data_IF_076406432604
#
_entry.id   IF_076406432604
#
_cell.length_a   1.000
_cell.length_b   1.000
_cell.length_c   1.000
_cell.angle_alpha   90.00
_cell.angle_beta   90.00
_cell.angle_gamma   90.00
#
_symmetry.space_group_name_H-M   'P 1'
#
loop_
_entity.id
_entity.type
_entity.pdbx_description
1 polymer ?
#
# COMPACT_ATOMS: atom_id res chain seq x y z
N UNK A 1 -76.37 44.31 -30.93
CA UNK A 1 -75.69 46.05 -29.57
C UNK A 1 -75.40 45.13 -28.19
N UNK A 2 -74.20 44.99 -27.60
CA UNK A 2 -73.70 44.70 -26.63
C UNK A 2 -74.76 43.92 -25.61
N UNK A 3 -74.12 43.19 -24.58
CA UNK A 3 -73.53 43.35 -23.34
C UNK A 3 -72.58 41.75 -22.85
N UNK A 4 -71.24 42.20 -22.83
CA UNK A 4 -70.18 41.79 -21.88
C UNK A 4 -70.34 41.89 -20.18
N UNK A 5 -69.60 41.00 -19.54
CA UNK A 5 -68.71 39.88 -18.99
C UNK A 5 -68.84 39.62 -17.72
N UNK A 6 -68.29 38.40 -17.37
CA UNK A 6 -67.55 38.24 -15.96
C UNK A 6 -66.70 36.98 -16.48
N UNK A 7 -65.36 36.83 -15.90
CA UNK A 7 -64.27 36.09 -15.82
C UNK A 7 -63.34 37.08 -15.52
N UNK A 8 -62.73 36.47 -14.10
CA UNK A 8 -61.53 36.69 -13.53
C UNK A 8 -60.34 36.17 -14.24
N UNK A 9 -59.37 37.16 -14.71
CA UNK A 9 -57.91 36.15 -14.86
C UNK A 9 -56.99 36.99 -13.63
N UNK A 10 -56.64 36.13 -13.13
CA UNK A 10 -55.19 36.43 -12.40
C UNK A 10 -53.76 36.66 -13.20
N UNK A 11 -53.22 37.78 -13.22
CA UNK A 11 -51.77 38.14 -13.86
C UNK A 11 -50.95 37.68 -13.12
N UNK A 12 -50.14 36.52 -13.43
CA UNK A 12 -48.60 36.34 -12.79
C UNK A 12 -47.84 37.15 -14.03
N UNK A 13 -47.32 38.21 -13.54
CA UNK A 13 -46.08 38.96 -14.43
C UNK A 13 -44.95 38.27 -13.86
N UNK A 14 -44.69 37.73 -15.43
CA UNK A 14 -42.89 36.70 -15.45
C UNK A 14 -42.06 38.28 -15.70
N UNK A 15 -41.04 38.37 -14.01
CA UNK A 15 -40.28 38.90 -14.34
C UNK A 15 -38.98 38.56 -15.32
N UNK A 16 -38.59 39.11 -16.96
CA UNK A 16 -37.24 38.52 -17.19
C UNK A 16 -36.05 39.34 -16.49
N UNK A 17 -35.71 38.46 -15.35
CA UNK A 17 -34.16 38.87 -14.93
C UNK A 17 -33.67 38.83 -16.44
N UNK A 18 -32.00 39.53 -17.02
CA UNK A 18 -31.10 38.97 -17.21
C UNK A 18 -30.12 38.10 -17.02
N UNK A 19 -30.22 36.96 -17.71
CA UNK A 19 -29.36 35.76 -16.77
C UNK A 19 -28.20 36.33 -16.78
N UNK A 20 -26.98 37.23 -16.35
CA UNK A 20 -26.18 36.95 -16.71
C UNK A 20 -25.33 35.59 -16.58
N UNK A 21 -25.16 35.21 -18.17
CA UNK A 21 -24.24 33.72 -18.23
C UNK A 21 -22.99 34.03 -17.15
N UNK A 22 -23.16 33.73 -16.18
CA UNK A 22 -21.66 33.17 -15.67
C UNK A 22 -20.77 32.46 -16.72
N UNK A 23 -20.04 33.11 -16.87
CA UNK A 23 -18.90 31.92 -18.42
C UNK A 23 -18.43 31.29 -16.61
N UNK A 24 -18.39 30.02 -17.30
CA UNK A 24 -17.78 28.76 -16.27
C UNK A 24 -16.30 29.13 -16.58
N UNK A 25 -15.52 29.72 -15.85
CA UNK A 25 -14.02 29.78 -15.86
C UNK A 25 -13.64 28.42 -16.54
N UNK A 26 -12.81 28.84 -17.66
CA UNK A 26 -12.20 27.84 -18.64
C UNK A 26 -11.45 27.15 -18.24
N UNK A 27 -11.42 25.33 -18.24
CA UNK A 27 -10.90 24.50 -17.71
C UNK A 27 -9.39 24.44 -18.08
N UNK A 28 -8.56 24.45 -17.03
CA UNK A 28 -7.11 24.70 -17.53
C UNK A 28 -6.89 23.08 -18.16
N UNK A 29 -6.14 23.53 -19.47
CA UNK A 29 -5.40 22.14 -20.44
C UNK A 29 -4.26 22.08 -19.76
N UNK A 30 -3.72 20.46 -20.31
CA UNK A 30 -2.59 20.12 -19.57
C UNK A 30 -1.33 20.16 -20.57
N UNK A 31 0.04 20.48 -20.06
CA UNK A 31 1.19 20.32 -20.99
C UNK A 31 1.91 19.64 -20.45
N UNK A 32 2.92 18.79 -21.44
CA UNK A 32 3.76 18.22 -21.02
C UNK A 32 4.82 18.80 -22.04
N UNK A 33 6.39 18.28 -22.02
CA UNK A 33 7.34 18.45 -21.97
C UNK A 33 8.43 16.64 -22.20
N UNK A 34 8.42 16.65 -23.77
CA UNK A 34 9.70 15.61 -24.10
C UNK A 34 10.57 15.81 -24.39
N UNK A 35 11.68 14.92 -24.27
CA UNK A 35 12.95 15.33 -25.19
C UNK A 35 14.18 14.19 -24.65
N UNK A 36 14.42 14.00 -25.75
CA UNK A 36 15.85 13.22 -26.11
C UNK A 36 17.29 14.01 -25.95
N UNK A 37 17.92 13.84 -25.34
CA UNK A 37 19.36 14.18 -25.48
C UNK A 37 20.72 13.89 -26.76
N UNK A 38 20.64 15.45 -27.26
CA UNK A 38 21.18 15.38 -28.71
C UNK A 38 22.57 15.16 -28.40
N UNK A 39 22.94 13.72 -28.82
CA UNK A 39 24.39 13.13 -28.47
C UNK A 39 25.09 14.23 -29.81
N UNK A 40 25.98 14.60 -29.32
CA UNK A 40 26.96 15.34 -30.18
C UNK A 40 28.16 14.69 -30.27
N UNK A 41 28.66 14.25 -31.67
CA UNK A 41 29.70 13.44 -31.99
C UNK A 41 31.31 13.51 -31.58
N UNK A 42 31.36 14.70 -30.70
CA UNK A 42 32.68 15.10 -30.12
C UNK A 42 32.73 14.70 -28.52
N UNK A 43 31.68 14.51 -27.48
CA UNK A 43 31.66 14.51 -26.57
C UNK A 43 32.75 12.80 -26.38
N UNK A 44 33.53 12.79 -25.51
CA UNK A 44 34.73 12.04 -25.32
C UNK A 44 33.77 10.31 -25.47
N UNK A 45 33.65 9.88 -26.13
CA UNK A 45 32.75 8.15 -25.89
C UNK A 45 31.94 8.25 -24.49
N UNK A 46 31.36 8.86 -23.89
CA UNK A 46 30.37 9.21 -23.25
C UNK A 46 29.20 8.78 -23.74
N UNK A 47 28.42 7.94 -24.36
CA UNK A 47 26.95 7.85 -24.46
C UNK A 47 26.17 8.29 -23.52
N UNK A 48 25.23 8.82 -24.40
CA UNK A 48 23.65 9.62 -23.49
C UNK A 48 23.57 8.31 -21.71
N UNK A 49 24.22 9.27 -21.05
CA UNK A 49 23.95 8.34 -19.88
C UNK A 49 22.89 9.26 -19.52
N UNK A 50 21.73 7.84 -18.86
CA UNK A 50 20.61 8.16 -18.57
C UNK A 50 20.62 9.24 -17.43
N UNK A 51 20.17 10.01 -17.12
CA UNK A 51 19.85 11.22 -15.80
C UNK A 51 19.83 10.36 -14.76
N UNK A 52 20.71 11.12 -13.85
CA UNK A 52 20.72 10.68 -12.74
C UNK A 52 19.71 10.48 -11.62
N UNK A 53 19.27 9.65 -10.83
CA UNK A 53 18.65 9.66 -9.78
C UNK A 53 18.08 10.76 -9.33
N UNK A 54 16.79 11.42 -8.95
CA UNK A 54 16.64 12.66 -8.53
C UNK A 54 16.95 13.81 -9.57
N UNK A 55 17.16 13.67 -10.73
CA UNK A 55 16.83 15.00 -11.90
C UNK A 55 15.79 15.35 -11.98
N UNK A 56 15.46 16.90 -12.18
CA UNK A 56 14.74 17.36 -12.01
C UNK A 56 14.51 18.08 -13.65
N UNK A 57 13.57 18.99 -13.96
CA UNK A 57 13.40 19.76 -15.11
C UNK A 57 13.09 21.24 -14.57
N UNK A 58 13.52 22.04 -15.46
CA UNK A 58 13.35 23.75 -14.73
C UNK A 58 12.73 24.02 -16.48
N UNK A 59 11.42 24.76 -15.85
CA UNK A 59 10.92 25.58 -17.28
C UNK A 59 10.52 26.65 -16.86
N UNK A 60 10.68 27.97 -17.73
CA UNK A 60 10.21 29.31 -17.73
C UNK A 60 8.55 29.55 -18.73
N UNK A 61 8.10 29.47 -18.35
CA UNK A 61 6.78 29.75 -19.63
C UNK A 61 5.97 31.46 -19.22
N UNK A 62 6.09 31.91 -20.48
CA UNK A 62 5.40 33.34 -20.43
C UNK A 62 4.42 33.12 -21.70
N UNK A 63 3.15 34.25 -21.48
CA UNK A 63 2.31 34.35 -22.73
C UNK A 63 2.98 35.24 -23.60
N UNK A 64 2.27 35.14 -24.62
CA UNK A 64 2.72 35.98 -26.01
C UNK A 64 2.44 37.29 -25.71
N UNK A 65 1.41 37.39 -24.58
CA UNK A 65 0.98 38.85 -24.31
C UNK A 65 2.88 39.59 -23.42
N UNK A 66 3.45 38.56 -23.31
CA UNK A 66 4.61 39.08 -22.18
C UNK A 66 4.88 38.69 -20.93
N UNK A 67 3.40 38.04 -20.67
CA UNK A 67 2.77 38.17 -19.25
C UNK A 67 4.12 36.80 -18.60
N UNK A 68 4.72 36.54 -17.82
CA UNK A 68 5.55 35.52 -17.22
C UNK A 68 4.11 34.80 -16.14
N UNK A 69 4.26 33.50 -16.20
CA UNK A 69 3.42 32.82 -15.96
C UNK A 69 4.14 31.23 -15.22
N UNK A 70 5.11 31.15 -15.37
CA UNK A 70 6.00 30.17 -15.16
C UNK A 70 8.43 30.67 -15.29
N UNK A 71 8.44 30.96 -13.70
CA UNK A 71 10.22 31.01 -14.08
C UNK A 71 10.61 30.37 -13.05
N UNK A 72 11.61 29.78 -13.75
CA UNK A 72 12.16 28.32 -13.11
C UNK A 72 11.46 27.37 -12.69
N UNK A 73 10.42 27.25 -12.75
CA UNK A 73 9.84 26.53 -12.28
C UNK A 73 9.59 24.99 -12.43
N UNK A 74 10.38 23.95 -11.32
CA UNK A 74 10.48 22.85 -11.46
C UNK A 74 9.21 21.45 -11.69
N UNK A 75 10.15 20.74 -12.44
CA UNK A 75 8.88 19.56 -13.30
C UNK A 75 9.50 18.22 -13.04
N UNK A 76 8.56 17.58 -12.50
CA UNK A 76 9.17 15.80 -12.56
C UNK A 76 8.80 15.15 -13.62
N UNK A 77 10.21 14.92 -13.86
CA UNK A 77 10.66 13.67 -15.32
C UNK A 77 10.23 12.56 -15.34
N UNK A 78 9.64 11.88 -16.00
CA UNK A 78 9.25 10.56 -16.10
C UNK A 78 10.18 9.81 -17.52
N UNK A 79 10.31 8.66 -17.06
CA UNK A 79 11.39 7.99 -18.37
C UNK A 79 10.69 6.88 -19.03
N UNK A 80 10.37 7.31 -20.43
CA UNK A 80 9.34 6.38 -21.02
C UNK A 80 10.44 5.86 -22.45
N UNK A 81 11.36 4.35 -21.89
CA UNK A 81 11.93 3.86 -23.11
C UNK A 81 13.53 4.60 -23.45
N UNK A 82 13.66 5.23 -24.19
CA UNK A 82 14.78 6.74 -24.24
C UNK A 82 14.38 7.85 -24.36
N UNK A 83 13.15 8.05 -23.77
CA UNK A 83 13.16 9.59 -23.84
C UNK A 83 12.37 9.68 -22.43
N UNK A 84 12.76 11.20 -22.45
CA UNK A 84 12.22 11.76 -21.29
C UNK A 84 10.65 12.59 -21.10
N UNK A 85 9.85 12.46 -20.44
CA UNK A 85 8.42 12.89 -20.61
C UNK A 85 8.37 14.03 -18.91
N UNK A 86 7.97 15.21 -19.41
CA UNK A 86 7.56 15.74 -18.02
C UNK A 86 6.04 15.38 -17.42
N UNK A 87 5.73 15.75 -15.87
CA UNK A 87 4.52 15.47 -15.40
C UNK A 87 3.86 16.25 -16.46
N UNK A 88 2.22 16.44 -16.74
CA UNK A 88 1.20 17.66 -17.23
C UNK A 88 1.44 18.83 -16.11
N UNK A 89 1.64 20.14 -16.87
CA UNK A 89 1.37 21.13 -16.31
C UNK A 89 0.10 21.74 -16.30
N UNK A 90 -0.22 22.06 -15.68
CA UNK A 90 -2.00 22.81 -15.95
C UNK A 90 -1.49 24.36 -16.21
N UNK A 91 -2.14 24.47 -17.65
CA UNK A 91 -2.08 25.76 -18.04
C UNK A 91 -3.84 26.56 -18.62
N UNK A 92 -4.09 27.77 -18.52
CA UNK A 92 -4.99 28.27 -19.18
C UNK A 92 -5.54 28.22 -20.81
N UNK A 93 -5.92 28.15 -21.31
CA UNK A 93 -6.25 28.29 -22.98
C UNK A 93 -5.71 29.25 -23.33
N UNK A 94 -4.70 29.40 -24.37
CA UNK A 94 -3.94 30.24 -24.62
C UNK A 94 -2.38 29.87 -25.28
N UNK A 95 -1.84 31.38 -26.11
CA UNK A 95 -0.76 31.17 -26.69
C UNK A 95 0.51 31.04 -25.43
N UNK A 96 1.51 30.72 -25.53
CA UNK A 96 2.66 30.71 -24.85
C UNK A 96 3.99 30.38 -25.45
N UNK A 97 5.46 31.25 -24.98
CA UNK A 97 6.58 30.83 -25.11
C UNK A 97 6.92 30.19 -23.95
N UNK A 98 7.90 29.16 -24.34
CA UNK A 98 8.99 28.32 -23.09
C UNK A 98 9.76 29.25 -23.82
N UNK A 99 10.77 29.54 -22.53
CA UNK A 99 11.95 30.54 -22.62
C UNK A 99 12.72 29.86 -21.73
N UNK A 100 12.73 29.12 -21.13
CA UNK A 100 13.58 28.19 -20.51
C UNK A 100 13.73 26.88 -20.10
N UNK A 101 14.39 25.85 -20.31
CA UNK A 101 14.68 24.52 -20.09
C UNK A 101 15.78 24.00 -19.71
N UNK A 102 15.99 23.51 -18.51
CA UNK A 102 17.37 23.06 -17.68
C UNK A 102 17.01 21.58 -17.05
N UNK A 103 17.82 21.05 -17.13
CA UNK A 103 17.94 19.58 -16.24
C UNK A 103 18.96 19.30 -15.68
N UNK A 104 18.49 19.73 -14.03
CA UNK A 104 19.72 19.55 -13.01
C UNK A 104 19.52 17.79 -12.76
N UNK A 105 20.92 17.74 -11.62
CA UNK A 105 20.72 16.47 -10.87
C UNK A 105 20.30 16.58 -9.75
N UNK A 106 20.35 15.54 -8.67
CA UNK A 106 19.88 15.98 -7.73
C UNK A 106 20.89 16.48 -6.36
N UNK A 107 21.90 17.00 -7.10
CA UNK A 107 22.88 18.40 -6.40
C UNK A 107 22.33 19.82 -7.19
N UNK A 108 21.91 20.10 -8.12
CA UNK A 108 21.15 21.08 -8.17
C UNK A 108 22.52 21.94 -9.92
N UNK A 109 23.23 20.75 -10.16
CA UNK A 109 23.83 20.79 -10.97
C UNK A 109 23.08 20.54 -12.16
N UNK A 110 22.84 21.67 -13.46
CA UNK A 110 22.58 21.82 -14.50
C UNK A 110 23.38 20.59 -15.22
N UNK A 111 22.67 19.50 -16.02
CA UNK A 111 23.29 18.55 -16.89
C UNK A 111 22.78 19.34 -18.16
N UNK A 112 21.67 19.15 -18.48
CA UNK A 112 21.38 19.72 -20.24
C UNK A 112 20.05 20.72 -19.71
N UNK A 113 20.36 21.38 -21.05
CA UNK A 113 20.03 23.46 -21.04
C UNK A 113 19.48 23.02 -22.57
N UNK A 114 18.64 23.68 -23.27
CA UNK A 114 18.23 24.18 -24.58
C UNK A 114 18.74 25.63 -24.84
N UNK A 115 19.48 25.39 -25.78
CA UNK A 115 20.01 26.92 -26.25
C UNK A 115 19.17 28.07 -26.55
N UNK A 116 18.99 29.16 -26.74
CA UNK A 116 18.11 30.55 -26.65
C UNK A 116 19.01 31.06 -28.21
N UNK A 117 17.77 31.56 -28.88
CA UNK A 117 17.89 31.97 -29.92
C UNK A 117 18.86 33.19 -30.23
N UNK A 118 20.00 32.98 -31.37
CA UNK A 118 21.17 34.01 -31.04
C UNK A 118 22.32 33.58 -29.70
N UNK A 119 22.61 32.79 -29.31
CA UNK A 119 23.29 31.91 -28.87
C UNK A 119 24.15 31.39 -29.60
N UNK A 120 25.47 30.96 -28.94
CA UNK A 120 27.00 30.09 -29.49
C UNK A 120 26.28 28.73 -30.14
N UNK A 121 25.07 28.40 -29.20
CA UNK A 121 24.87 27.24 -29.44
C UNK A 121 23.53 26.79 -30.38
N UNK A 122 22.90 27.56 -30.67
CA UNK A 122 21.59 27.47 -31.26
C UNK A 122 21.52 27.03 -32.53
N UNK A 123 22.89 26.84 -33.42
CA UNK A 123 22.53 25.73 -34.42
C UNK A 123 22.69 24.75 -34.45
N UNK A 124 22.75 24.13 -32.94
CA UNK A 124 22.79 22.80 -32.99
C UNK A 124 21.26 22.14 -32.40
N UNK A 125 20.33 22.77 -32.54
CA UNK A 125 18.71 22.70 -32.07
C UNK A 125 18.28 22.95 -33.88
N UNK A 126 17.03 22.09 -33.79
CA UNK A 126 16.36 22.18 -34.86
C UNK A 126 15.50 23.83 -34.51
N UNK A 127 14.72 23.58 -32.99
CA UNK A 127 13.99 24.80 -32.88
C UNK A 127 14.65 25.06 -31.22
N UNK A 128 15.32 26.49 -31.84
CA UNK A 128 15.94 26.94 -29.98
C UNK A 128 15.01 27.69 -29.60
N UNK A 129 15.37 28.32 -28.37
CA UNK A 129 14.21 28.96 -27.43
C UNK A 129 14.32 30.29 -27.98
N UNK A 130 13.17 30.95 -27.71
CA UNK A 130 11.63 30.84 -26.88
C UNK A 130 11.26 29.82 -28.22
N UNK A 131 10.67 28.77 -27.49
CA UNK A 131 9.51 27.95 -27.83
C UNK A 131 8.07 28.05 -28.08
N UNK A 132 7.36 28.67 -29.38
CA UNK A 132 5.85 28.40 -28.63
C UNK A 132 4.98 27.74 -28.75
N UNK A 133 4.23 27.48 -28.50
CA UNK A 133 3.30 26.57 -28.40
C UNK A 133 1.53 27.08 -27.38
N UNK A 134 0.88 26.25 -28.03
CA UNK A 134 -1.02 26.63 -27.55
C UNK A 134 -1.49 25.58 -26.80
N UNK A 135 -2.01 26.41 -25.88
CA UNK A 135 -2.91 25.26 -24.63
C UNK A 135 -4.29 25.39 -25.36
N UNK A 136 -5.26 24.14 -25.48
CA UNK A 136 -6.49 24.16 -25.88
C UNK A 136 -7.04 23.43 -24.60
N UNK A 137 -8.36 23.99 -24.08
CA UNK A 137 -8.88 23.55 -23.13
C UNK A 137 -9.28 22.11 -23.27
N UNK A 138 -9.38 21.23 -22.13
CA UNK A 138 -9.74 19.82 -22.45
C UNK A 138 -8.79 18.86 -22.89
N UNK A 139 -7.53 19.61 -23.41
CA UNK A 139 -6.55 18.46 -24.28
C UNK A 139 -5.23 18.27 -23.35
N UNK A 140 -4.70 17.13 -23.82
CA UNK A 140 -3.15 17.17 -23.29
C UNK A 140 -2.21 17.45 -24.89
N UNK A 141 -1.66 18.68 -24.77
CA UNK A 141 -0.26 19.02 -25.41
C UNK A 141 0.67 18.68 -25.02
N UNK A 142 1.83 18.26 -25.96
CA UNK A 142 2.85 18.01 -25.95
C UNK A 142 4.20 18.92 -26.94
N UNK A 143 4.88 19.27 -25.96
CA UNK A 143 6.03 19.81 -26.51
C UNK A 143 7.45 18.97 -26.49
N UNK A 144 7.77 18.90 -27.97
CA UNK A 144 9.27 18.55 -28.24
C UNK A 144 10.76 19.50 -28.09
N UNK A 145 11.32 19.10 -26.83
CA UNK A 145 12.30 20.22 -26.68
C UNK A 145 13.54 19.30 -27.33
N UNK A 146 14.18 20.00 -27.80
CA UNK A 146 15.72 19.43 -27.85
C UNK A 146 17.06 20.05 -27.00
N UNK A 147 17.71 18.97 -26.54
CA UNK A 147 18.75 19.78 -25.04
C UNK A 147 19.71 19.26 -25.83
N UNK A 148 20.96 20.01 -25.26
CA UNK A 148 22.32 19.67 -25.06
C UNK A 148 22.78 19.25 -23.81
N UNK A 149 23.95 18.58 -23.84
CA UNK A 149 24.42 18.45 -22.40
C UNK A 149 25.49 19.88 -22.19
N UNK A 150 25.14 20.12 -21.11
CA UNK A 150 26.51 21.22 -20.52
C UNK A 150 27.99 21.01 -20.09
N UNK A 151 28.15 20.00 -19.73
CA UNK A 151 29.59 19.58 -19.48
C UNK A 151 30.28 20.70 -19.27
N UNK A 152 30.95 21.00 -19.79
CA UNK A 152 32.34 21.66 -19.84
C UNK A 152 32.14 23.73 -20.19
N UNK A 153 30.59 23.10 -20.28
CA UNK A 153 29.92 25.07 -21.60
C UNK A 153 29.98 25.94 -20.84
N UNK A 154 30.03 26.76 -20.97
CA UNK A 154 29.48 28.41 -19.87
C UNK A 154 28.11 28.47 -20.27
N UNK A 155 27.17 29.12 -19.25
CA UNK A 155 25.81 29.07 -19.82
C UNK A 155 25.78 30.55 -20.63
N UNK A 156 26.62 31.53 -20.51
CA UNK A 156 26.80 32.17 -21.99
C UNK A 156 26.42 31.76 -23.09
N UNK A 157 27.23 30.65 -23.54
CA UNK A 157 27.34 29.60 -24.67
C UNK A 157 25.86 29.44 -25.32
N UNK A 158 25.01 29.27 -24.39
CA UNK A 158 23.66 28.46 -24.41
C UNK A 158 22.86 29.71 -23.97
N UNK A 159 23.20 30.86 -24.32
CA UNK A 159 22.12 32.31 -23.86
C UNK A 159 21.46 32.90 -22.53
N UNK A 160 22.31 31.94 -21.66
CA UNK A 160 21.69 31.90 -20.06
C UNK A 160 22.65 33.10 -19.67
N UNK A 161 22.54 33.58 -18.36
CA UNK A 161 23.57 34.45 -17.93
C UNK A 161 23.99 34.24 -16.71
N UNK A 162 23.01 33.05 -16.08
CA UNK A 162 23.89 31.18 -15.16
C UNK A 162 23.25 30.82 -14.78
N UNK A 163 23.82 29.80 -14.36
CA UNK A 163 22.87 28.34 -14.48
C UNK A 163 22.34 27.54 -13.19
N UNK A 164 22.32 28.59 -12.47
CA UNK A 164 21.99 28.79 -10.94
C UNK A 164 20.10 28.82 -10.95
N UNK A 165 19.96 27.04 -11.04
CA UNK A 165 18.64 27.10 -10.44
C UNK A 165 19.04 26.67 -8.91
N UNK A 166 17.82 27.36 -8.17
CA UNK A 166 17.44 27.30 -6.93
C UNK A 166 16.72 25.95 -6.82
N UNK A 167 17.49 24.93 -6.73
CA UNK A 167 16.68 23.50 -6.22
C UNK A 167 15.85 23.92 -5.26
N UNK A 168 14.88 24.17 -5.19
CA UNK A 168 13.95 23.95 -4.23
C UNK A 168 13.87 22.56 -3.88
N UNK A 169 14.60 22.09 -2.58
CA UNK A 169 14.22 20.54 -2.50
C UNK A 169 12.72 20.09 -2.49
N UNK A 170 12.37 19.08 -3.20
CA UNK A 170 10.85 18.65 -3.14
C UNK A 170 10.85 18.66 -1.71
N UNK A 171 9.72 19.11 -1.36
CA UNK A 171 9.21 19.31 0.10
C UNK A 171 9.69 18.21 0.89
N UNK A 172 10.36 17.73 1.34
CA UNK A 172 10.65 16.32 1.92
C UNK A 172 10.55 16.55 3.53
N UNK A 173 10.64 15.49 4.08
CA UNK A 173 10.26 15.27 5.97
C UNK A 173 11.12 13.63 5.90
N UNK A 174 11.95 14.31 6.96
CA UNK A 174 12.39 12.74 7.83
C UNK A 174 11.54 12.19 8.67
N UNK A 175 11.53 10.68 8.41
CA UNK A 175 10.64 9.72 9.28
C UNK A 175 11.91 8.77 9.67
N UNK A 176 11.44 8.52 11.22
CA UNK A 176 12.18 7.46 11.96
C UNK A 176 10.76 6.70 12.47
N UNK A 177 10.56 5.49 12.21
CA UNK A 177 9.74 4.28 12.72
C UNK A 177 10.14 3.83 13.53
N UNK A 178 9.96 3.30 14.86
CA UNK A 178 10.04 2.65 16.02
C UNK A 178 9.29 1.50 16.24
N UNK A 179 9.57 0.61 16.73
CA UNK A 179 9.25 -0.57 17.72
C UNK A 179 9.72 -0.60 19.09
N UNK A 180 8.64 -1.19 19.52
CA UNK A 180 9.35 -1.45 21.48
C UNK A 180 10.36 -2.41 20.77
N UNK A 181 11.68 -2.80 21.43
CA UNK A 181 12.57 -3.62 21.38
C UNK A 181 13.04 -4.23 22.68
N UNK A 182 13.90 -4.97 23.04
CA UNK A 182 13.88 -5.54 24.48
C UNK A 182 14.77 -4.45 24.98
N UNK A 183 16.00 -3.93 24.63
CA UNK A 183 16.88 -2.79 25.04
C UNK A 183 16.15 -1.32 25.20
N UNK A 184 14.84 -0.88 24.33
CA UNK A 184 14.37 0.15 24.22
C UNK A 184 13.67 0.31 22.86
N UNK A 185 13.15 1.64 22.10
CA UNK A 185 12.78 1.56 20.92
C UNK A 185 13.66 1.53 20.05
N UNK A 186 13.66 0.37 19.16
CA UNK A 186 14.30 0.47 17.90
C UNK A 186 13.80 0.76 16.90
N UNK A 187 14.79 0.85 15.54
CA UNK A 187 14.01 1.16 14.30
C UNK A 187 13.50 -0.06 13.73
N UNK A 188 12.11 0.71 13.03
CA UNK A 188 11.41 -0.87 12.10
C UNK A 188 11.14 -0.20 11.14
N UNK A 189 11.47 -1.57 10.01
CA UNK A 189 11.51 -1.46 8.75
C UNK A 189 9.69 -1.54 8.81
N UNK A 190 9.18 -0.55 7.56
CA UNK A 190 7.72 -0.37 7.46
C UNK A 190 7.54 -0.17 5.70
N UNK A 191 5.82 -0.39 5.31
CA UNK A 191 5.85 -0.04 4.24
C UNK A 191 4.81 1.45 4.22
N UNK A 192 5.34 2.73 3.88
CA UNK A 192 4.93 3.79 3.84
C UNK A 192 4.18 3.95 2.43
N UNK A 193 2.72 4.87 3.02
CA UNK A 193 2.16 5.17 1.60
C UNK A 193 1.75 6.77 2.13
N UNK A 194 1.73 7.50 1.35
CA UNK A 194 0.44 8.61 1.25
C UNK A 194 -0.23 9.18 0.38
N UNK A 195 -0.95 9.27 1.21
CA UNK A 195 -2.72 9.10 0.42
C UNK A 195 -2.66 10.77 -0.02
N UNK A 196 -3.70 11.33 -0.99
CA UNK A 196 -4.23 12.53 -1.56
C UNK A 196 -5.83 12.30 -1.75
N UNK A 197 -6.68 12.62 -1.41
CA UNK A 197 -8.05 11.64 -1.28
C UNK A 197 -8.62 11.11 -1.68
N UNK A 198 -7.34 10.04 -0.85
CA UNK A 198 -7.30 8.51 -1.35
C UNK A 198 -6.35 7.74 -2.27
N UNK A 199 -6.08 8.76 -3.70
CA UNK A 199 -5.10 7.86 -4.19
C UNK A 199 -3.64 8.04 -3.45
N UNK A 200 -2.74 6.88 -3.80
CA UNK A 200 -1.73 7.10 -3.33
C UNK A 200 -0.69 7.79 -4.22
N UNK A 201 0.01 8.68 -3.89
CA UNK A 201 0.64 9.55 -4.13
C UNK A 201 2.33 9.02 -3.83
N UNK A 202 2.47 8.67 -2.99
CA UNK A 202 3.66 7.78 -2.39
C UNK A 202 4.04 6.68 -1.93
N UNK A 203 4.67 6.28 -2.29
CA UNK A 203 4.72 4.22 -1.53
C UNK A 203 6.12 3.54 -1.46
N UNK A 204 6.91 3.39 -0.92
CA UNK A 204 7.99 3.06 -0.34
C UNK A 204 7.60 1.79 0.96
N UNK A 205 8.57 0.22 0.18
CA UNK A 205 8.83 0.31 1.48
C UNK A 205 10.70 0.57 2.02
N UNK A 206 10.17 0.96 3.57
CA UNK A 206 11.37 1.91 4.18
C UNK A 206 12.04 1.27 5.13
N UNK A 207 13.20 1.16 5.02
CA UNK A 207 14.12 0.29 5.69
C UNK A 207 13.97 0.67 7.41
N UNK A 208 14.95 -0.18 8.33
CA UNK A 208 14.46 0.16 9.90
C UNK A 208 15.63 1.17 9.96
N UNK A 209 15.69 2.59 9.86
CA UNK A 209 16.71 3.71 9.83
C UNK A 209 15.53 4.91 9.58
N UNK A 210 16.42 6.18 10.20
CA UNK A 210 15.82 7.26 9.15
C UNK A 210 15.56 6.94 7.53
N UNK A 211 14.66 8.17 7.68
CA UNK A 211 14.20 7.80 5.79
C UNK A 211 13.73 9.31 5.74
N UNK A 212 14.31 9.88 4.60
CA UNK A 212 14.17 11.15 3.69
C UNK A 212 12.54 10.78 2.94
N UNK A 213 11.43 11.12 2.91
CA UNK A 213 9.99 11.08 2.15
C UNK A 213 10.20 12.33 1.52
N UNK A 214 10.46 12.15 0.56
CA UNK A 214 10.65 12.65 -0.75
C UNK A 214 9.31 12.68 -1.48
N UNK A 215 8.59 13.25 -1.68
CA UNK A 215 7.22 13.25 -2.83
C UNK A 215 6.87 14.83 -3.52
N UNK A 216 6.74 15.04 -4.70
CA UNK A 216 6.35 16.09 -5.03
C UNK A 216 4.75 16.90 -5.05
N UNK A 217 4.30 16.49 -3.55
CA UNK A 217 3.00 17.14 -3.01
C UNK A 217 3.26 18.51 -2.99
N UNK A 218 1.81 19.45 -2.85
CA UNK A 218 1.84 20.75 -2.93
C UNK A 218 1.77 20.99 -1.27
N UNK A 219 2.98 22.00 -0.89
CA UNK A 219 2.50 22.40 0.60
C UNK A 219 1.00 22.30 1.16
N UNK A 220 0.52 23.36 0.73
CA UNK A 220 -0.49 23.47 0.86
C UNK A 220 -1.86 22.51 1.14
N UNK A 221 -1.68 21.24 0.74
CA UNK A 221 -2.68 20.00 0.35
C UNK A 221 -2.25 19.34 1.39
N UNK A 222 -3.72 18.36 1.74
CA UNK A 222 -3.91 17.66 2.74
C UNK A 222 -3.60 16.29 2.66
N UNK A 223 -2.40 15.38 3.28
CA UNK A 223 -2.34 13.97 2.74
C UNK A 223 -2.47 13.37 4.03
N UNK A 224 -2.76 11.80 3.50
CA UNK A 224 -2.67 11.03 5.36
C UNK A 224 -1.53 10.13 4.82
N UNK A 225 -0.44 10.05 5.88
CA UNK A 225 0.65 9.06 5.66
C UNK A 225 -0.30 7.44 6.35
N UNK A 226 0.04 6.54 6.05
CA UNK A 226 -0.25 5.30 6.56
C UNK A 226 0.91 4.61 6.38
N UNK A 227 1.26 4.40 7.61
CA UNK A 227 2.57 2.83 8.01
C UNK A 227 1.99 1.42 8.14
N UNK A 228 2.50 0.56 7.32
CA UNK A 228 1.66 -0.71 7.55
C UNK A 228 2.93 -1.58 7.74
N UNK A 229 3.26 -2.84 8.76
CA UNK A 229 3.83 -3.76 8.78
C UNK A 229 3.44 -5.04 9.55
N UNK A 230 3.60 -6.32 9.33
CA UNK A 230 2.70 -7.66 9.02
C UNK A 230 2.53 -7.77 10.99
N UNK A 231 3.88 -6.67 11.73
CA UNK A 231 3.55 -7.40 13.20
C UNK A 231 3.39 -6.22 13.86
N UNK A 232 3.00 -5.20 13.77
CA UNK A 232 2.60 -3.57 14.03
C UNK A 232 1.35 -3.07 14.21
N UNK A 233 1.33 -2.32 14.78
CA UNK A 233 -0.31 -1.53 14.59
C UNK A 233 0.07 -0.57 13.24
N UNK A 234 -1.60 -0.89 12.40
CA UNK A 234 -1.37 0.36 11.20
C UNK A 234 -1.18 1.78 11.83
N UNK A 235 -0.53 2.69 11.76
CA UNK A 235 -0.47 4.45 11.79
C UNK A 235 -0.59 4.91 10.67
N UNK A 236 -2.14 5.68 10.58
CA UNK A 236 -2.31 6.46 10.45
C UNK A 236 -2.35 8.40 10.65
N UNK A 237 -2.04 9.14 9.77
CA UNK A 237 -2.62 10.57 10.61
C UNK A 237 -2.45 11.30 9.07
N UNK A 238 -3.66 12.45 9.27
CA UNK A 238 -3.59 13.18 8.38
C UNK A 238 -3.14 14.52 8.61
N UNK A 239 -2.59 15.46 7.79
CA UNK A 239 -1.26 16.32 7.87
C UNK A 239 -1.50 17.41 6.50
N UNK A 240 -1.20 18.75 6.63
CA UNK A 240 -1.26 20.00 5.93
C UNK A 240 -0.04 20.01 5.73
N UNK A 241 0.90 19.48 4.76
CA UNK A 241 2.48 19.03 4.38
C UNK A 241 3.02 20.88 5.33
N UNK A 242 2.76 21.57 4.41
CA UNK A 242 3.99 22.84 5.06
C UNK A 242 3.28 22.78 6.61
N UNK A 243 2.27 22.72 7.40
CA UNK A 243 1.88 22.92 8.68
C UNK A 243 3.42 22.00 9.66
N UNK A 244 3.16 20.50 9.25
CA UNK A 244 3.99 19.39 9.13
C UNK A 244 5.69 20.00 9.56
N UNK A 245 5.69 20.58 8.37
CA UNK A 245 7.63 20.94 8.05
C UNK A 245 7.93 21.58 8.99
N UNK A 246 7.00 22.73 9.51
CA UNK A 246 6.71 23.50 10.67
C UNK A 246 6.76 23.21 11.73
N UNK A 247 5.68 22.15 12.38
CA UNK A 247 5.99 21.23 13.38
C UNK A 247 7.25 20.38 13.42
N UNK A 248 7.51 20.11 12.26
CA UNK A 248 9.09 19.41 12.79
C UNK A 248 10.35 20.08 12.73
N UNK A 249 10.30 21.11 12.28
CA UNK A 249 11.27 22.18 12.14
C UNK A 249 12.86 21.27 12.22
N UNK A 250 12.74 20.49 11.09
CA UNK A 250 14.09 20.29 10.11
C UNK A 250 14.34 18.50 11.46
N UNK A 251 13.40 18.73 12.58
CA UNK A 251 13.52 17.30 12.86
C UNK A 251 12.61 15.75 12.35
N UNK A 252 13.10 14.45 12.47
CA UNK A 252 12.54 13.30 12.18
C UNK A 252 11.34 13.37 12.87
N UNK A 253 9.95 13.05 11.73
CA UNK A 253 8.93 12.48 12.44
C UNK A 253 9.19 11.28 12.84
N UNK A 254 8.66 11.24 13.98
CA UNK A 254 9.07 10.02 15.35
C UNK A 254 8.05 8.96 15.21
N UNK A 255 7.75 8.10 14.82
CA UNK A 255 6.10 6.90 15.49
C UNK A 255 6.81 6.05 15.89
N UNK A 256 6.43 5.95 16.82
CA UNK A 256 5.91 4.55 17.85
C UNK A 256 4.88 3.70 17.20
N UNK A 257 4.98 2.37 16.82
CA UNK A 257 4.07 1.43 16.55
C UNK A 257 3.78 0.24 17.81
N UNK A 258 3.10 0.23 17.78
CA UNK A 258 2.77 -1.00 19.25
C UNK A 258 2.62 -2.17 18.40
N UNK A 259 3.22 -3.31 18.95
CA UNK A 259 2.79 -5.05 18.46
C UNK A 259 1.54 -5.12 17.96
N UNK A 260 0.94 -6.02 17.15
CA UNK A 260 -0.26 -6.68 17.13
C UNK A 260 -0.72 -8.04 16.17
N UNK A 261 -1.35 -8.33 16.31
CA UNK A 261 -2.11 -9.43 15.55
C UNK A 261 -2.49 -8.59 14.21
N UNK A 262 -1.46 -8.99 13.16
CA UNK A 262 -2.51 -8.36 11.75
C UNK A 262 -2.73 -9.56 10.92
N UNK A 263 -3.69 -9.23 10.02
CA UNK A 263 -4.33 -10.23 8.79
C UNK A 263 -4.92 -9.21 7.60
N UNK A 264 -5.21 -9.67 6.87
CA UNK A 264 -5.78 -8.93 5.57
C UNK A 264 -7.11 -9.81 5.96
N UNK A 265 -8.06 -8.99 5.53
CA UNK A 265 -9.54 -9.06 5.33
C UNK A 265 -9.73 -9.18 4.01
N UNK A 266 -10.91 -9.85 3.51
CA UNK A 266 -10.68 -10.25 2.24
C UNK A 266 -12.33 -9.98 1.69
N UNK A 267 -13.11 -8.71 1.58
CA UNK A 267 -14.37 -8.58 1.50
C UNK A 267 -14.91 -8.31 -0.12
N UNK A 268 -16.02 -9.08 -0.40
CA UNK A 268 -16.47 -9.42 -1.40
C UNK A 268 -18.08 -9.54 -1.75
N UNK A 269 -18.31 -8.43 -0.94
CA UNK A 269 -20.09 -8.08 -1.04
C UNK A 269 -20.67 -9.08 -0.42
N UNK A 270 -20.37 -10.12 0.69
CA UNK A 270 -21.29 -10.81 1.90
C UNK A 270 -20.69 -9.97 3.07
N UNK A 271 -21.15 -10.59 4.49
CA UNK A 271 -21.48 -9.95 5.87
C UNK A 271 -20.13 -10.63 6.36
N UNK A 272 -19.06 -9.86 7.31
CA UNK A 272 -18.34 -10.51 7.45
C UNK A 272 -18.24 -10.32 9.04
N UNK A 273 -17.89 -11.26 9.73
CA UNK A 273 -18.24 -11.96 10.90
C UNK A 273 -16.57 -12.58 11.47
N UNK A 274 -15.93 -11.94 12.06
CA UNK A 274 -14.80 -12.12 12.90
C UNK A 274 -15.28 -12.43 14.62
N UNK A 275 -14.52 -13.75 15.23
CA UNK A 275 -14.56 -14.25 16.35
C UNK A 275 -13.24 -14.28 16.77
N UNK A 276 -12.62 -12.97 17.18
CA UNK A 276 -11.51 -13.14 18.73
C UNK A 276 -12.15 -13.27 19.40
N UNK A 277 -11.73 -14.17 20.25
CA UNK A 277 -12.34 -14.42 21.66
C UNK A 277 -11.50 -13.68 22.85
N UNK A 278 -11.28 -13.35 23.35
CA UNK A 278 -10.07 -12.94 24.42
C UNK A 278 -10.92 -13.60 25.53
N UNK A 279 -9.43 -14.24 26.50
CA UNK A 279 -10.29 -14.88 28.05
C UNK A 279 -10.75 -14.04 28.75
N UNK A 280 -11.93 -14.93 29.42
CA UNK A 280 -13.45 -14.54 29.97
C UNK A 280 -12.91 -14.08 31.74
N UNK A 281 -11.48 -14.07 31.90
CA UNK A 281 -10.88 -13.62 32.89
C UNK A 281 -9.88 -12.88 33.57
N UNK A 282 -9.72 -11.97 32.56
CA UNK A 282 -8.46 -10.66 32.59
C UNK A 282 -9.65 -9.24 32.54
N UNK A 283 -10.31 -9.08 33.97
CA UNK A 283 -11.00 -7.80 33.54
C UNK A 283 -9.87 -6.71 34.03
N UNK A 284 -10.17 -5.78 32.60
CA UNK A 284 -9.81 -4.87 32.00
C UNK A 284 -8.03 -4.71 31.46
N UNK A 285 -8.71 -6.17 30.46
CA UNK A 285 -7.75 -5.93 29.25
C UNK A 285 -8.99 -5.04 28.30
N UNK A 286 -8.25 -4.28 27.13
CA UNK A 286 -8.08 -3.06 26.71
C UNK A 286 -7.30 -3.45 25.19
N UNK A 287 -8.04 -3.54 24.08
CA UNK A 287 -7.57 -3.86 22.76
C UNK A 287 -7.81 -2.35 21.63
N UNK A 288 -7.16 -1.96 20.42
CA UNK A 288 -7.42 -1.26 19.58
C UNK A 288 -7.49 -1.34 18.21
N UNK A 289 -8.38 -1.86 17.25
CA UNK A 289 -8.62 -2.44 15.93
C UNK A 289 -8.13 -1.31 14.95
N UNK A 290 -7.71 -1.40 14.42
CA UNK A 290 -8.25 -0.69 12.86
C UNK A 290 -8.72 -1.59 11.96
N UNK A 291 -9.13 -1.64 11.16
CA UNK A 291 -10.21 -1.96 10.23
C UNK A 291 -9.63 -2.04 8.71
N UNK A 292 -8.49 -1.53 8.47
CA UNK A 292 -7.87 -1.17 7.42
C UNK A 292 -8.76 -0.50 6.21
N UNK A 293 -9.87 0.09 6.95
CA UNK A 293 -10.51 1.17 5.87
C UNK A 293 -10.63 2.57 6.36
N UNK A 294 -9.97 2.98 7.43
CA UNK A 294 -10.09 3.69 8.21
C UNK A 294 -10.42 4.14 9.34
N UNK A 295 -11.51 2.98 9.61
CA UNK A 295 -12.63 2.85 11.13
C UNK A 295 -11.37 2.21 11.88
N UNK A 296 -11.66 3.09 13.03
CA UNK A 296 -10.30 2.36 14.21
C UNK A 296 -11.26 2.67 15.83
N UNK A 297 -11.25 1.26 16.14
CA UNK A 297 -12.23 0.91 17.59
C UNK A 297 -11.42 0.39 18.90
N UNK A 298 -11.60 1.06 19.49
CA UNK A 298 -11.60 0.68 21.03
C UNK A 298 -12.17 0.25 21.80
N UNK A 299 -11.72 -0.88 22.39
CA UNK A 299 -12.65 -2.07 22.97
C UNK A 299 -11.95 -2.02 24.63
N UNK A 300 -13.03 -2.25 25.86
CA UNK A 300 -12.62 -2.64 26.99
C UNK A 300 -13.50 -3.67 27.05
N UNK A 301 -12.77 -5.10 27.65
CA UNK A 301 -13.17 -6.07 27.55
C UNK A 301 -13.42 -6.56 29.27
N UNK A 302 -14.39 -6.49 29.00
CA UNK A 302 -15.15 -6.83 30.96
C UNK A 302 -15.56 -8.39 30.60
N UNK A 303 -16.22 -9.14 29.77
CA UNK A 303 -16.18 -10.16 29.01
C UNK A 303 -15.59 -11.03 27.75
N UNK A 304 -16.33 -11.78 27.45
CA UNK A 304 -15.87 -12.49 26.48
C UNK A 304 -16.32 -12.03 25.13
N UNK A 305 -16.05 -10.82 24.64
CA UNK A 305 -16.20 -10.09 23.52
C UNK A 305 -16.86 -10.66 21.84
N UNK A 306 -17.22 -10.37 20.92
CA UNK A 306 -17.20 -10.80 19.86
C UNK A 306 -16.87 -9.38 18.53
N UNK A 307 -15.74 -9.51 17.68
CA UNK A 307 -15.81 -7.76 17.25
C UNK A 307 -16.24 -7.86 15.71
N UNK A 308 -17.01 -6.88 15.28
CA UNK A 308 -17.87 -7.16 13.78
C UNK A 308 -17.32 -5.74 13.21
N UNK A 309 -17.37 -5.75 12.09
CA UNK A 309 -17.05 -5.09 11.08
C UNK A 309 -17.90 -5.00 9.83
N UNK A 310 -18.47 -3.73 9.63
CA UNK A 310 -19.38 -3.94 8.04
C UNK A 310 -18.19 -3.07 7.14
N UNK A 311 -17.41 -3.80 5.97
CA UNK A 311 -16.86 -2.39 4.89
C UNK A 311 -17.87 -2.07 4.15
N UNK A 312 -17.52 -0.69 3.29
CA UNK A 312 -18.85 -0.48 2.83
C UNK A 312 -18.32 -0.69 0.98
N UNK A 313 -17.11 -1.50 0.47
CA UNK A 313 -16.87 -1.86 -0.89
C UNK A 313 -15.89 -2.65 -0.51
N UNK A 314 -16.29 -4.06 -1.69
CA UNK A 314 -15.28 -4.76 -1.77
C UNK A 314 -13.81 -4.70 -1.88
N UNK A 315 -13.17 -5.43 -1.57
CA UNK A 315 -11.61 -5.00 -1.14
C UNK A 315 -10.81 -5.87 0.05
N UNK A 316 -9.79 -5.48 -0.02
CA UNK A 316 -8.63 -6.14 0.92
C UNK A 316 -8.54 -5.34 1.37
N UNK A 317 -8.31 -5.37 3.01
CA UNK A 317 -8.25 -4.50 4.33
C UNK A 317 -7.18 -5.09 5.30
N UNK A 318 -6.15 -4.31 5.44
CA UNK A 318 -5.14 -4.65 6.31
C UNK A 318 -5.81 -4.46 7.49
N UNK A 319 -5.73 -5.49 8.35
CA UNK A 319 -6.33 -5.07 9.92
C UNK A 319 -5.63 -5.89 10.85
N UNK A 320 -5.46 -4.54 11.71
CA UNK A 320 -4.64 -5.01 12.95
C UNK A 320 -4.80 -4.31 14.19
N UNK A 321 -4.31 -5.30 15.03
CA UNK A 321 -5.15 -5.02 16.76
C UNK A 321 -4.33 -5.25 17.48
N UNK A 322 -4.31 -4.29 18.54
CA UNK A 322 -3.33 -3.93 19.22
C UNK A 322 -3.44 -3.91 20.96
N UNK A 323 -2.85 -3.81 21.90
CA UNK A 323 -3.28 -3.99 23.19
C UNK A 323 -3.19 -5.24 24.18
N UNK A 324 -3.82 -5.61 24.62
CA UNK A 324 -3.54 -6.65 25.62
C UNK A 324 -3.35 -8.51 24.90
N UNK A 325 -2.53 -8.36 23.70
CA UNK A 325 -2.15 -9.59 22.96
C UNK A 325 -2.14 -10.90 23.32
N UNK A 326 -1.32 -10.51 25.00
CA UNK A 326 -1.40 -12.22 25.22
C UNK A 326 -2.37 -12.36 26.03
N UNK A 327 -3.59 -11.43 26.16
CA UNK A 327 -4.88 -12.52 26.63
C UNK A 327 -5.56 -12.81 25.52
N UNK A 328 -5.19 -12.72 24.17
CA UNK A 328 -5.77 -13.78 23.31
C UNK A 328 -5.86 -15.18 23.33
N UNK A 329 -7.00 -15.64 23.28
CA UNK A 329 -7.43 -17.26 23.22
C UNK A 329 -7.65 -17.55 22.44
N UNK A 330 -8.66 -17.25 21.50
CA UNK A 330 -9.58 -17.48 20.08
C UNK A 330 -9.12 -16.73 19.71
N UNK A 331 -8.70 -17.20 18.19
CA UNK A 331 -9.00 -16.63 16.91
C UNK A 331 -9.76 -17.29 15.87
N UNK A 332 -11.03 -16.98 15.46
CA UNK A 332 -11.98 -17.35 14.17
C UNK A 332 -12.37 -17.07 13.36
N UNK A 333 -12.49 -17.14 12.31
CA UNK A 333 -12.24 -16.83 10.93
C UNK A 333 -12.79 -17.95 9.72
N UNK A 334 -14.21 -18.14 10.17
CA UNK A 334 -14.55 -19.47 9.88
C UNK A 334 -16.25 -19.48 8.75
N UNK A 335 -16.07 -20.60 7.37
CA UNK A 335 -17.78 -20.10 7.00
C UNK A 335 -17.74 -19.06 6.40
N UNK A 336 -16.65 -19.00 5.68
CA UNK A 336 -16.71 -17.53 4.39
C UNK A 336 -17.06 -16.04 5.08
N UNK A 337 -17.28 -16.44 6.39
CA UNK A 337 -17.40 -15.15 7.20
C UNK A 337 -16.29 -14.23 7.18
N UNK A 338 -15.05 -14.89 7.17
CA UNK A 338 -14.24 -14.30 7.36
C UNK A 338 -12.39 -14.64 6.59
N UNK A 339 -12.84 -14.57 5.30
CA UNK A 339 -11.56 -14.99 4.71
C UNK A 339 -10.30 -13.86 4.84
N UNK A 340 -9.47 -14.93 5.13
CA UNK A 340 -7.93 -13.83 5.59
C UNK A 340 -6.78 -14.33 4.46
N UNK A 341 -6.33 -13.25 4.62
CA UNK A 341 -4.45 -13.61 4.30
C UNK A 341 -3.39 -12.92 5.23
N UNK A 342 -2.07 -13.69 5.05
CA UNK A 342 -0.71 -12.54 5.33
C UNK A 342 -1.32 -12.39 7.29
N UNK A 343 -1.84 -13.57 8.18
CA UNK A 343 -2.06 -13.62 9.18
C UNK A 343 -0.92 -13.84 10.03
N UNK A 344 -0.29 -13.31 11.08
CA UNK A 344 0.90 -13.04 12.08
C UNK A 344 -0.03 -12.53 13.28
N UNK A 345 0.59 -14.50 14.02
CA UNK A 345 0.42 -14.74 15.03
C UNK A 345 1.21 -14.64 15.95
N UNK A 346 2.35 -13.53 15.96
CA UNK A 346 3.62 -13.61 16.28
C UNK A 346 3.27 -12.78 18.10
N UNK A 347 2.55 -11.97 17.91
CA UNK A 347 1.84 -11.19 19.12
C UNK A 347 0.93 -11.78 20.22
N UNK A 348 0.32 -12.64 19.72
CA UNK A 348 -0.85 -13.71 20.49
C UNK A 348 0.13 -14.97 21.13
N UNK A 349 0.79 -15.20 22.42
CA UNK A 349 1.69 -16.28 22.39
C UNK A 349 0.54 -17.08 23.37
N UNK A 350 -0.96 -16.46 24.27
CA UNK A 350 -1.12 -17.36 24.52
C UNK A 350 -2.73 -17.60 23.66
N UNK A 351 -2.43 -17.82 22.62
CA UNK A 351 -3.80 -18.29 21.74
C UNK A 351 -3.51 -20.07 21.50
N UNK A 352 -4.76 -20.40 22.62
CA UNK A 352 -5.27 -21.81 22.41
C UNK A 352 -5.88 -22.49 20.89
N UNK A 353 -6.75 -21.68 20.42
CA UNK A 353 -7.72 -22.28 19.41
C UNK A 353 -7.33 -20.99 18.35
N UNK A 354 -7.33 -21.32 16.94
CA UNK A 354 -7.41 -20.85 15.93
C UNK A 354 -8.26 -21.93 14.76
N UNK A 355 -8.79 -20.98 14.42
CA UNK A 355 -10.04 -21.77 13.47
C UNK A 355 -10.24 -20.96 12.46
N UNK A 356 -9.68 -21.29 10.83
CA UNK A 356 -9.65 -20.49 9.82
C UNK A 356 -10.35 -21.25 8.21
N UNK A 357 -11.17 -22.43 8.68
CA UNK A 357 -11.44 -23.33 7.93
C UNK A 357 -12.67 -23.13 7.11
N UNK A 358 -12.97 -23.37 5.93
CA UNK A 358 -13.65 -23.38 4.99
C UNK A 358 -14.25 -21.79 4.46
N UNK A 359 -12.96 -21.14 4.14
CA UNK A 359 -13.00 -20.32 3.71
C UNK A 359 -12.47 -20.63 1.71
N UNK A 360 -13.53 -21.32 1.24
CA UNK A 360 -13.56 -22.09 0.00
C UNK A 360 -13.84 -20.54 -1.29
N UNK A 361 -13.13 -20.52 -2.27
CA UNK A 361 -13.42 -19.70 -3.54
C UNK A 361 -13.33 -18.58 -3.57
N UNK A 362 -13.03 -17.83 -2.28
CA UNK A 362 -12.18 -16.39 -1.71
C UNK A 362 -11.30 -15.94 -2.03
N UNK A 363 -10.27 -16.73 -3.34
CA UNK A 363 -8.98 -16.63 -3.70
C UNK A 363 -8.48 -16.34 -2.43
N UNK A 364 -8.29 -17.07 -1.54
CA UNK A 364 -7.57 -17.35 0.07
C UNK A 364 -5.99 -17.31 -1.03
N UNK A 365 -4.99 -16.67 -0.52
CA UNK A 365 -3.65 -16.80 -0.17
C UNK A 365 -4.02 -17.51 1.27
N UNK A 366 -4.38 -19.16 1.10
CA UNK A 366 -3.89 -19.94 2.15
C UNK A 366 -2.70 -19.89 1.68
N UNK A 367 -1.34 -18.82 2.61
CA UNK A 367 -0.33 -18.84 2.35
C UNK A 367 0.22 -20.06 2.71
N UNK A 368 0.97 -20.45 1.42
CA UNK A 368 1.23 -21.46 0.91
C UNK A 368 1.85 -22.49 2.26
N UNK A 369 2.45 -21.65 3.31
CA UNK A 369 2.81 -21.89 5.34
C UNK A 369 1.62 -21.07 5.65
N UNK A 370 1.80 -21.60 7.03
CA UNK A 370 0.63 -21.15 8.30
C UNK A 370 1.72 -21.17 9.41
N UNK A 371 2.46 -19.79 9.59
CA UNK A 371 3.55 -19.70 10.82
C UNK A 371 2.86 -19.66 12.30
N UNK A 372 3.16 -20.91 12.92
CA UNK A 372 2.48 -21.40 14.41
C UNK A 372 4.45 -21.02 15.19
N UNK A 373 5.36 -20.68 14.43
CA UNK A 373 6.65 -20.85 15.92
C UNK A 373 6.24 -19.94 16.60
N UNK A 374 5.04 -19.08 17.24
CA UNK A 374 4.68 -18.08 18.26
C UNK A 374 3.70 -18.38 18.85
N UNK A 375 3.28 -20.01 18.53
CA UNK A 375 1.79 -20.26 19.34
C UNK A 375 2.16 -21.33 19.91
N UNK A 376 3.07 -21.54 21.09
CA UNK A 376 3.20 -22.58 21.93
C UNK A 376 1.79 -23.20 22.81
N UNK A 377 0.97 -22.69 22.93
CA UNK A 377 -0.21 -22.83 23.76
C UNK A 377 -1.57 -22.89 22.87
N UNK A 378 -1.17 -23.60 21.56
CA UNK A 378 -2.23 -23.58 20.66
C UNK A 378 -2.72 -25.27 21.43
N UNK A 379 -4.00 -25.27 21.18
CA UNK A 379 -4.85 -26.84 21.55
C UNK A 379 -5.29 -26.84 20.66
N UNK A 380 -6.08 -26.12 19.43
CA UNK A 380 -6.72 -26.72 18.48
C UNK A 380 -6.52 -25.74 17.54
N UNK A 381 -6.29 -26.40 16.02
CA UNK A 381 -6.36 -26.34 14.93
C UNK A 381 -7.00 -26.57 13.85
N UNK A 382 -7.93 -25.41 13.13
CA UNK A 382 -8.78 -25.57 11.91
C UNK A 382 -8.46 -25.17 10.78
N UNK A 383 -7.72 -25.87 10.05
CA UNK A 383 -7.25 -24.72 8.98
C UNK A 383 -7.81 -25.91 7.66
N UNK A 384 -9.14 -26.10 7.56
CA UNK A 384 -10.06 -27.45 6.92
C UNK A 384 -10.20 -26.39 5.85
N UNK A 385 -10.14 -26.91 4.42
CA UNK A 385 -10.67 -26.64 3.21
C UNK A 385 -9.91 -24.63 2.68
N UNK A 386 -8.75 -24.41 3.10
CA UNK A 386 -8.14 -23.08 2.94
C UNK A 386 -6.94 -23.40 2.13
N UNK A 387 -6.86 -24.49 1.09
CA UNK A 387 -5.81 -24.27 0.44
C UNK A 387 -4.36 -24.33 0.66
N UNK A 388 -4.51 -24.54 2.23
CA UNK A 388 -3.11 -24.70 2.79
C UNK A 388 -2.14 -26.01 1.96
N UNK A 389 -0.59 -25.84 1.92
CA UNK A 389 0.17 -26.93 1.60
C UNK A 389 1.59 -27.41 2.42
N UNK A 390 1.54 -26.77 3.18
CA UNK A 390 2.57 -26.96 4.64
C UNK A 390 1.97 -26.01 6.20
N UNK A 391 2.09 -27.03 6.97
CA UNK A 391 2.15 -26.14 8.32
C UNK A 391 3.07 -26.58 9.00
N UNK A 392 3.79 -25.99 9.78
CA UNK A 392 4.71 -26.51 10.99
C UNK A 392 4.32 -26.55 11.94
N UNK A 393 3.85 -28.04 12.50
CA UNK A 393 3.42 -27.52 14.24
C UNK A 393 4.15 -28.28 15.18
N UNK A 394 5.70 -28.54 14.73
CA UNK A 394 6.66 -29.05 15.82
C UNK A 394 7.01 -27.90 17.07
N UNK A 395 6.12 -26.52 16.99
CA UNK A 395 5.95 -25.81 18.47
C UNK A 395 4.95 -25.69 18.99
N UNK A 396 3.96 -26.73 18.57
CA UNK A 396 2.70 -26.53 19.30
C UNK A 396 2.10 -28.02 20.15
N UNK A 397 3.06 -28.03 21.16
CA UNK A 397 3.15 -29.30 22.01
C UNK A 397 2.34 -29.72 22.56
N UNK A 398 1.09 -28.83 22.96
CA UNK A 398 -0.29 -28.82 22.83
C UNK A 398 -1.31 -28.92 22.13
N UNK A 399 -1.07 -28.95 21.40
CA UNK A 399 -2.42 -29.13 20.14
C UNK A 399 -2.82 -30.88 20.23
N UNK A 400 -4.23 -30.44 20.56
CA UNK A 400 -5.20 -31.92 20.30
C UNK A 400 -6.39 -32.10 19.76
N UNK A 401 -6.41 -31.25 18.56
CA UNK A 401 -7.45 -30.99 17.83
C UNK A 401 -6.61 -30.36 16.25
N UNK A 402 -6.85 -31.41 15.65
CA UNK A 402 -5.60 -30.30 14.37
C UNK A 402 -6.97 -30.88 13.34
N UNK A 403 -7.52 -29.97 12.34
CA UNK A 403 -8.20 -30.00 11.25
C UNK A 403 -7.86 -29.78 10.14
N UNK A 404 -6.90 -30.71 9.05
CA UNK A 404 -6.60 -30.35 7.78
C UNK A 404 -7.30 -30.62 6.69
N UNK A 405 -8.44 -31.03 6.75
CA UNK A 405 -9.32 -31.66 5.85
C UNK A 405 -9.29 -30.95 4.54
N UNK A 406 -10.02 -31.36 3.49
CA UNK A 406 -9.83 -30.64 1.83
C UNK A 406 -8.97 -29.50 1.55
N UNK A 407 -7.69 -30.17 2.23
CA UNK A 407 -6.53 -29.19 2.00
C UNK A 407 -5.93 -30.49 0.86
N UNK A 408 -5.94 -30.79 -0.52
CA UNK A 408 -5.84 -31.90 -1.11
C UNK A 408 -4.69 -31.41 -1.92
N UNK A 409 -3.87 -30.32 -1.85
CA UNK A 409 -2.58 -30.04 -2.34
C UNK A 409 -1.24 -30.38 -1.54
N UNK A 410 -1.53 -31.25 -0.38
CA UNK A 410 -0.30 -31.31 0.35
C UNK A 410 0.77 -32.25 -0.15
N UNK A 411 2.00 -31.98 -0.20
CA UNK A 411 2.91 -32.89 -0.81
C UNK A 411 2.90 -34.16 0.43
N UNK A 412 3.48 -35.44 -0.23
CA UNK A 412 3.18 -36.70 0.82
C UNK A 412 4.48 -36.61 1.87
N UNK A 413 5.69 -35.66 1.51
CA UNK A 413 6.58 -35.69 2.79
C UNK A 413 6.34 -34.46 3.92
N UNK A 414 5.70 -33.69 3.36
CA UNK A 414 5.00 -32.45 4.27
C UNK A 414 3.77 -33.53 5.34
N UNK A 415 3.01 -34.33 4.79
CA UNK A 415 1.73 -34.77 5.32
C UNK A 415 2.76 -35.81 6.50
N UNK A 416 3.48 -36.20 6.01
CA UNK A 416 4.10 -38.01 6.81
C UNK A 416 5.09 -36.44 8.09
N UNK A 417 5.61 -35.54 7.90
CA UNK A 417 5.66 -34.48 8.72
C UNK A 417 5.31 -34.11 10.11
N UNK A 418 3.80 -33.69 9.51
CA UNK A 418 2.94 -33.32 10.38
C UNK A 418 2.30 -34.54 11.28
N UNK A 419 2.28 -35.47 10.60
CA UNK A 419 1.84 -37.11 11.63
C UNK A 419 3.18 -37.67 12.28
N UNK A 420 4.22 -37.42 11.76
CA UNK A 420 5.64 -37.73 12.84
C UNK A 420 5.51 -37.01 14.19
N UNK A 421 4.87 -35.07 13.70
CA UNK A 421 5.05 -34.27 14.73
C UNK A 421 4.37 -34.25 15.71
N UNK A 422 2.74 -34.54 15.44
CA UNK A 422 1.99 -34.90 16.28
C UNK A 422 1.95 -36.09 16.76
N UNK A 423 2.72 -37.32 16.43
CA UNK A 423 2.94 -38.57 17.01
C UNK A 423 3.80 -38.21 18.25
N UNK A 424 5.12 -37.40 18.31
CA UNK A 424 5.83 -37.00 18.71
C UNK A 424 5.29 -36.49 20.02
N UNK A 425 4.38 -35.43 19.69
CA UNK A 425 3.92 -34.50 20.51
C UNK A 425 2.58 -35.53 21.64
N UNK A 426 2.01 -36.63 21.34
CA UNK A 426 1.44 -37.23 21.92
C UNK A 426 2.01 -38.14 22.97
N UNK A 427 3.22 -38.99 22.36
CA UNK A 427 3.82 -39.63 22.94
C UNK A 427 4.56 -39.14 24.01
N UNK A 428 4.85 -38.02 24.17
CA UNK A 428 6.05 -37.23 24.71
C UNK A 428 5.24 -36.80 25.99
N UNK A 429 4.44 -35.87 25.79
CA UNK A 429 3.29 -35.17 26.55
C UNK A 429 1.84 -36.25 27.17
N UNK A 430 1.75 -36.96 26.39
CA UNK A 430 0.49 -38.19 27.00
C UNK A 430 -0.57 -37.78 26.55
N UNK A 431 -0.86 -37.32 25.53
CA UNK A 431 -2.15 -36.38 25.04
C UNK A 431 -3.07 -37.58 24.33
N UNK A 432 -4.35 -37.72 26.12
CA UNK A 432 -4.69 -38.78 25.21
C UNK A 432 -6.46 -37.91 25.10
N UNK A 433 -7.31 -38.98 24.03
CA UNK A 433 -8.37 -38.18 22.87
C UNK A 433 -8.58 -37.22 22.83
N UNK A 434 -7.93 -37.15 21.45
CA UNK A 434 -7.60 -35.83 20.56
C UNK A 434 -8.63 -36.42 19.28
N UNK A 435 -8.55 -35.31 18.38
CA UNK A 435 -8.99 -35.25 17.29
C UNK A 435 -8.07 -35.24 15.67
N UNK A 436 -8.12 -35.63 14.81
CA UNK A 436 -7.33 -35.65 14.04
C UNK A 436 -7.96 -36.00 12.63
N UNK A 437 -8.40 -35.13 11.69
CA UNK A 437 -8.82 -34.83 10.35
C UNK A 437 -8.13 -34.24 9.30
N UNK A 438 -7.58 -35.59 8.34
CA UNK A 438 -7.09 -35.34 7.19
C UNK A 438 -8.06 -35.74 6.00
N UNK A 439 -9.03 -35.99 5.90
CA UNK A 439 -9.72 -36.45 4.79
C UNK A 439 -10.02 -35.39 3.91
N UNK A 440 -9.71 -35.74 2.39
CA UNK A 440 -10.60 -34.80 1.28
C UNK A 440 -11.49 -34.25 1.05
N UNK A 441 -12.24 -34.68 1.49
CA UNK A 441 -13.42 -34.27 2.10
C UNK A 441 -14.66 -35.07 1.23
N UNK A 442 -14.41 -35.79 0.14
CA UNK A 442 -15.33 -36.63 -0.55
C UNK A 442 -15.61 -37.94 -0.62
N UNK A 443 -14.57 -38.40 -0.42
CA UNK A 443 -14.57 -40.34 -0.87
C UNK A 443 -13.73 -40.56 0.41
N UNK A 444 -13.32 -40.07 1.72
CA UNK A 444 -12.89 -40.83 2.60
C UNK A 444 -11.30 -40.99 2.85
N UNK A 445 -10.55 -40.21 1.63
CA UNK A 445 -9.22 -40.81 1.43
C UNK A 445 -7.99 -39.25 1.85
N UNK A 446 -7.17 -39.87 2.10
CA UNK A 446 -5.99 -39.05 3.01
C UNK A 446 -5.50 -37.95 2.43
N UNK A 447 -5.63 -36.41 2.64
CA UNK A 447 -4.52 -35.54 2.01
C UNK A 447 -3.47 -35.96 1.83
N UNK A 448 -3.01 -36.05 0.44
CA UNK A 448 -1.61 -36.69 0.31
C UNK A 448 -1.30 -38.60 0.85
N UNK A 449 -1.44 -39.53 0.75
CA UNK A 449 -0.75 -40.97 0.58
C UNK A 449 -0.30 -40.73 2.03
N UNK A 450 -0.26 -41.08 3.06
CA UNK A 450 0.38 -41.18 4.46
C UNK A 450 1.66 -42.46 3.86
N UNK A 451 2.54 -42.17 3.77
CA UNK A 451 3.57 -43.20 3.96
C UNK A 451 3.37 -44.64 5.18
N UNK A 452 4.08 -45.59 4.84
CA UNK A 452 3.73 -47.05 5.72
C UNK A 452 4.40 -46.83 7.18
N UNK A 453 5.27 -45.79 7.46
CA UNK A 453 5.69 -45.72 8.98
C UNK A 453 4.72 -44.59 9.22
N UNK A 454 4.08 -43.25 8.39
CA UNK A 454 2.93 -42.80 9.01
C UNK A 454 1.62 -42.95 9.42
N UNK A 455 1.23 -44.47 8.62
CA UNK A 455 0.18 -45.27 9.32
C UNK A 455 0.50 -46.16 10.51
N UNK A 456 1.58 -46.20 10.73
CA UNK A 456 2.04 -46.97 12.42
C UNK A 456 1.87 -46.28 12.97
N UNK A 457 2.65 -44.75 12.95
CA UNK A 457 2.17 -43.85 14.01
C UNK A 457 0.83 -43.46 14.07
N UNK A 458 0.01 -43.16 13.27
CA UNK A 458 -1.80 -42.99 13.10
C UNK A 458 -2.18 -43.98 13.80
N UNK A 459 -1.97 -45.66 13.53
CA UNK A 459 -2.54 -46.74 14.39
C UNK A 459 -2.31 -46.80 15.88
N UNK A 460 -0.96 -46.25 16.43
CA UNK A 460 -0.55 -46.08 17.81
C UNK A 460 -1.43 -45.05 18.62
N UNK A 461 -1.68 -43.84 18.09
CA UNK A 461 -2.01 -42.38 18.39
C UNK A 461 -3.70 -42.87 18.46
N UNK A 462 -4.30 -43.81 17.17
CA UNK A 462 -5.68 -44.15 17.79
C UNK A 462 -5.90 -45.02 18.69
N UNK A 463 -5.21 -45.86 18.46
CA UNK A 463 -5.62 -46.97 19.73
C UNK A 463 -4.73 -46.92 20.90
N UNK A 464 -3.93 -46.81 21.58
CA UNK A 464 -3.03 -46.56 22.20
C UNK A 464 -3.38 -45.27 23.39
N UNK A 465 -3.74 -43.89 22.35
CA UNK A 465 -3.64 -42.61 23.47
C UNK A 465 -5.30 -42.56 23.11
N UNK A 466 -5.92 -43.32 22.16
CA UNK A 466 -7.94 -43.05 21.90
C UNK A 466 -8.16 -41.97 21.21
N UNK A 467 -6.99 -41.71 20.08
CA UNK A 467 -7.62 -40.28 19.47
C UNK A 467 -8.95 -40.84 18.24
N UNK A 468 -9.29 -39.74 17.75
CA UNK A 468 -10.31 -40.04 16.71
C UNK A 468 -9.81 -39.36 15.75
N UNK A 469 -9.38 -40.32 14.63
CA UNK A 469 -8.76 -40.11 13.47
C UNK A 469 -9.24 -40.48 12.11
N UNK A 470 -9.49 -39.40 11.36
CA UNK A 470 -10.46 -39.33 9.95
C UNK A 470 -9.17 -38.41 8.47
N UNK A 471 -9.74 -39.50 7.89
CA UNK A 471 -10.65 -40.67 7.26
C UNK A 471 -10.22 -41.86 8.20
N UNK A 472 -10.72 -42.96 8.88
CA UNK A 472 -10.42 -43.79 9.27
C UNK A 472 -9.37 -44.78 9.07
N UNK A 473 -8.09 -45.09 9.83
CA UNK A 473 -6.78 -45.65 8.95
C UNK A 473 -7.60 -47.68 7.91
N UNK A 474 -6.29 -47.53 7.36
CA UNK A 474 -7.12 -48.88 7.21
C UNK A 474 -6.40 -49.73 7.98
N UNK A 475 -7.03 -51.37 8.10
CA UNK A 475 -6.21 -52.31 8.94
C UNK A 475 -4.93 -52.68 8.27
N UNK A 476 -4.14 -53.13 9.63
CA UNK A 476 -2.76 -53.38 9.45
C UNK A 476 -2.47 -54.56 8.46
#
# INVERSE_FOLDING_TARGET
MKQISWLVSLLVLALVFPGCREDEPAKPGNIRFAFNPVVLANSQGRQATSLPDGASLYVSIRRVSGDEVYTLEPVRLLRIGTEYISEPLALPGGNYELTDFLVADGAGNVVYATPKEGSELAPWVDDPLPQAFAVSDDAIAQVDVQVLPVDARLPEQFGYATFAVHVAPFPYFKLAVFRQGNDGPEFSRVHAYLLDEGDTVYHRHLPASQNDVIFPGNPERTYTLVLMEDELMTYSRTFVLRDLLTELAGAPWQVTLAPALTFTAIFRNDFFEYWIRVDETIPGTSFTIDWGDGAVEEFDVIESETFYHEYAAAGNYHVSMSGDLAAVRLVAMVFGFGATDNISLREVPGLKILSMGLNVGSGVVGADSLDLSHTPELEELNCSYSNLRYVDISHTPKLRSLDLSGNVDFAVPVLNKVIDDLYQHVVEHTIIGGYLNLETGFDYTFIGPPSAEALDQLHVIGMEYGWTIVPGIPPL
#
